data_IF_007549994044
#
_entry.id   IF_007549994044
#
_cell.length_a   1.000
_cell.length_b   1.000
_cell.length_c   1.000
_cell.angle_alpha   90.00
_cell.angle_beta   90.00
_cell.angle_gamma   90.00
#
_symmetry.space_group_name_H-M   'P 1'
#
loop_
_entity.id
_entity.type
_entity.pdbx_description
1 polymer ?
#
# COMPACT_ATOMS: atom_id res chain seq x y z
N UNK A 1 3.81 61.98 59.25
CA UNK A 1 4.91 61.48 58.67
C UNK A 1 5.39 59.51 59.09
N UNK A 2 4.88 58.86 58.83
CA UNK A 2 4.61 57.28 58.80
C UNK A 2 6.00 56.60 58.75
N UNK A 3 6.27 56.04 59.84
CA UNK A 3 7.58 55.41 59.24
C UNK A 3 7.46 54.02 59.28
N UNK A 4 7.57 53.27 58.16
CA UNK A 4 7.39 51.97 58.12
C UNK A 4 8.57 51.03 58.46
N UNK A 5 8.43 49.83 59.29
CA UNK A 5 8.87 48.98 60.00
C UNK A 5 8.97 48.10 58.97
N UNK A 6 10.51 47.60 58.65
CA UNK A 6 10.94 46.61 58.17
C UNK A 6 10.99 44.96 58.93
N UNK A 7 9.87 44.32 58.31
CA UNK A 7 10.08 42.79 58.39
C UNK A 7 11.17 42.30 57.90
N UNK A 8 11.74 41.64 58.82
CA UNK A 8 13.35 40.46 58.93
C UNK A 8 12.72 39.60 58.52
N UNK A 9 12.91 38.77 56.75
CA UNK A 9 12.37 37.71 55.97
C UNK A 9 13.80 37.23 56.90
N UNK A 10 13.40 35.83 58.01
CA UNK A 10 14.19 34.93 57.93
C UNK A 10 14.36 33.46 57.08
N UNK A 11 15.31 33.39 56.48
CA UNK A 11 15.82 32.22 55.98
C UNK A 11 14.71 30.91 56.28
N UNK A 12 13.90 30.15 55.40
CA UNK A 12 14.11 28.85 55.82
C UNK A 12 15.18 28.26 55.78
N UNK A 13 15.60 26.94 56.99
CA UNK A 13 16.89 26.57 56.58
C UNK A 13 16.56 25.19 55.48
N UNK A 14 18.44 24.90 54.35
CA UNK A 14 18.03 24.58 53.37
C UNK A 14 18.12 23.01 53.51
N UNK A 15 18.02 22.28 54.45
CA UNK A 15 17.62 20.85 54.78
C UNK A 15 16.60 19.71 54.86
N UNK A 16 15.79 21.10 54.71
CA UNK A 16 14.26 20.47 54.74
C UNK A 16 13.62 20.45 52.93
N UNK A 17 14.04 19.83 51.68
CA UNK A 17 13.53 19.65 50.76
C UNK A 17 14.00 18.64 50.00
N UNK A 18 14.41 17.71 50.86
CA UNK A 18 14.16 15.76 50.03
C UNK A 18 12.76 15.10 50.82
N UNK A 19 11.87 14.73 50.01
CA UNK A 19 10.78 13.59 50.44
C UNK A 19 9.44 14.82 50.12
N UNK A 20 9.61 15.05 48.52
CA UNK A 20 7.89 14.73 48.05
C UNK A 20 7.95 15.30 46.82
N UNK A 21 8.49 14.73 45.81
CA UNK A 21 8.17 14.75 44.23
C UNK A 21 8.08 13.06 44.55
N UNK A 22 6.86 12.47 44.12
CA UNK A 22 6.00 11.10 44.36
C UNK A 22 5.38 11.18 42.81
N UNK A 23 6.41 10.79 41.78
CA UNK A 23 5.94 10.77 40.70
C UNK A 23 4.21 10.46 40.16
N UNK A 24 4.05 11.34 39.34
CA UNK A 24 2.42 11.37 38.58
C UNK A 24 3.47 11.22 37.30
N UNK A 25 3.94 10.74 36.75
CA UNK A 25 4.52 10.26 35.54
C UNK A 25 3.40 9.22 34.90
N UNK A 26 2.00 9.62 34.73
CA UNK A 26 1.33 8.31 34.75
C UNK A 26 2.12 7.79 33.03
N UNK A 27 2.47 6.35 33.33
CA UNK A 27 2.73 5.69 32.22
C UNK A 27 2.05 5.47 31.07
N UNK A 28 1.58 6.36 29.99
CA UNK A 28 0.74 6.26 29.10
C UNK A 28 1.83 5.10 28.43
N UNK A 29 1.23 3.76 28.60
CA UNK A 29 1.46 2.72 27.76
C UNK A 29 0.77 2.65 26.94
N UNK A 30 1.23 3.19 25.70
CA UNK A 30 0.71 2.67 24.69
C UNK A 30 0.26 1.32 23.90
N UNK A 31 -0.39 0.99 24.77
CA UNK A 31 -1.00 -0.58 24.28
C UNK A 31 -1.21 -0.29 22.50
N UNK A 32 -0.62 -0.24 21.83
CA UNK A 32 -0.79 -0.62 20.27
C UNK A 32 -1.03 -1.66 20.55
N UNK A 33 -2.83 -1.82 20.45
CA UNK A 33 -3.31 -3.04 20.39
C UNK A 33 -2.97 -3.81 18.68
N UNK A 34 -2.01 -4.95 18.91
CA UNK A 34 -1.30 -5.72 17.79
C UNK A 34 -2.66 -6.47 17.23
N UNK A 35 -3.04 -6.66 15.77
CA UNK A 35 -3.69 -7.32 15.62
C UNK A 35 -3.44 -9.16 15.58
N UNK A 36 -4.71 -9.74 15.89
CA UNK A 36 -4.05 -10.86 16.32
C UNK A 36 -3.72 -12.03 15.47
N UNK A 37 -3.24 -13.02 15.05
CA UNK A 37 -2.48 -13.48 13.74
C UNK A 37 -3.63 -13.67 12.79
N UNK A 38 -4.52 -14.11 13.52
CA UNK A 38 -5.82 -14.65 12.47
C UNK A 38 -6.62 -13.43 11.92
N UNK A 39 -6.63 -12.05 12.35
CA UNK A 39 -7.39 -11.02 11.98
C UNK A 39 -6.53 -10.00 10.38
N UNK A 40 -7.10 -9.89 9.54
CA UNK A 40 -6.59 -8.92 9.06
C UNK A 40 -5.55 -7.33 9.33
N UNK A 41 -4.49 -7.34 9.17
CA UNK A 41 -3.53 -6.32 9.84
C UNK A 41 -3.18 -5.31 8.73
N UNK A 42 -4.08 -5.12 7.57
CA UNK A 42 -3.07 -3.97 6.59
C UNK A 42 -1.90 -3.22 6.63
N UNK A 43 -1.23 -2.96 6.22
CA UNK A 43 -0.10 -2.47 6.64
C UNK A 43 0.70 -2.23 7.84
N UNK A 44 -0.16 -2.56 8.54
CA UNK A 44 1.07 -3.05 10.41
C UNK A 44 1.92 -3.93 10.11
N UNK A 45 1.47 -5.07 9.82
CA UNK A 45 2.13 -6.81 10.12
C UNK A 45 3.47 -6.11 8.78
N UNK A 46 3.45 -5.12 8.68
CA UNK A 46 4.57 -4.67 7.62
C UNK A 46 5.69 -4.08 8.23
N UNK A 47 5.03 -2.92 8.61
CA UNK A 47 6.21 -1.98 9.70
C UNK A 47 6.29 -2.57 11.09
N UNK A 48 5.59 -3.38 11.80
CA UNK A 48 5.28 -3.96 12.97
C UNK A 48 5.80 -5.10 13.34
N UNK A 49 5.90 -6.30 12.33
CA UNK A 49 6.38 -7.66 12.77
C UNK A 49 7.40 -7.71 12.00
N UNK A 50 8.60 -8.20 13.02
CA UNK A 50 9.75 -8.80 11.99
C UNK A 50 10.26 -9.87 11.30
N UNK A 51 8.76 -10.51 11.49
CA UNK A 51 8.36 -11.99 10.90
C UNK A 51 7.61 -11.63 9.46
N UNK A 52 7.34 -10.72 9.33
CA UNK A 52 6.23 -10.45 7.86
C UNK A 52 7.07 -11.25 6.65
N UNK A 53 6.46 -11.65 6.18
CA UNK A 53 6.89 -12.66 5.34
C UNK A 53 6.86 -11.86 3.86
N UNK A 54 6.09 -10.53 3.83
CA UNK A 54 5.58 -9.94 2.82
C UNK A 54 4.29 -10.44 2.62
N UNK A 55 3.36 -9.85 1.01
CA UNK A 55 2.45 -10.36 0.50
C UNK A 55 2.44 -11.47 -0.85
N UNK A 56 2.34 -12.74 -1.20
CA UNK A 56 2.52 -13.61 -1.76
C UNK A 56 1.60 -12.79 -3.02
N UNK A 57 2.20 -12.88 -4.18
CA UNK A 57 1.99 -12.75 -5.88
C UNK A 57 1.73 -13.54 -6.19
N UNK A 58 0.70 -13.76 -7.78
CA UNK A 58 0.67 -15.21 -8.57
C UNK A 58 1.89 -14.97 -9.25
N UNK A 59 2.63 -14.01 -9.56
CA UNK A 59 3.68 -14.39 -10.49
C UNK A 59 5.15 -14.11 -9.77
N UNK A 60 4.93 -13.43 -8.51
CA UNK A 60 6.28 -12.61 -7.86
C UNK A 60 6.37 -13.19 -6.23
N UNK A 61 6.75 -14.54 -5.86
CA UNK A 61 7.11 -15.01 -4.66
C UNK A 61 6.62 -13.68 -3.08
N UNK A 62 7.02 -12.43 -3.17
CA UNK A 62 6.85 -11.59 -2.33
C UNK A 62 6.59 -10.10 -2.78
N UNK A 63 5.76 -9.22 -2.37
CA UNK A 63 5.95 -8.01 -2.90
C UNK A 63 6.26 -7.54 -0.75
N UNK A 64 6.54 -6.34 -1.15
CA UNK A 64 6.60 -5.46 0.18
C UNK A 64 5.14 -4.50 0.61
N UNK A 65 4.43 -3.93 -0.46
CA UNK A 65 3.34 -3.39 -0.25
C UNK A 65 2.68 -3.63 -1.10
N UNK A 66 1.01 -4.06 -0.65
CA UNK A 66 -0.28 -4.31 -1.54
C UNK A 66 -0.86 -2.90 -1.74
N UNK A 67 -0.70 -1.38 -1.58
CA UNK A 67 -1.16 -0.52 -2.02
C UNK A 67 -2.70 -0.02 -1.82
N UNK A 68 -3.06 -0.88 -1.04
CA UNK A 68 -4.78 -1.22 -0.51
C UNK A 68 -5.14 -2.75 -1.64
N UNK A 69 -4.64 -3.13 -2.06
CA UNK A 69 -5.15 -4.35 -3.28
C UNK A 69 -6.02 -5.24 -2.33
N UNK A 70 -5.18 -5.73 -1.66
CA UNK A 70 -5.83 -6.93 -0.66
C UNK A 70 -7.18 -6.57 0.06
N UNK A 71 -7.49 -5.22 -0.14
CA UNK A 71 -8.65 -4.59 0.59
C UNK A 71 -9.47 -4.10 -0.69
N UNK A 72 -9.60 -4.60 -1.78
CA UNK A 72 -10.31 -4.29 -2.73
C UNK A 72 -9.96 -2.90 -3.28
N UNK A 73 -8.44 -2.33 -2.96
CA UNK A 73 -8.34 -0.84 -3.19
C UNK A 73 -7.32 -0.57 -4.18
N UNK A 74 -7.33 0.53 -4.80
CA UNK A 74 -6.05 0.49 -5.26
C UNK A 74 -5.23 1.66 -4.64
N UNK A 75 -4.40 2.15 -3.54
CA UNK A 75 -3.80 3.76 -3.48
C UNK A 75 -2.92 3.67 -5.36
N UNK A 76 -3.40 4.68 -6.21
CA UNK A 76 -2.94 5.13 -7.29
C UNK A 76 -1.95 6.29 -7.03
N UNK A 77 -1.95 6.77 -5.98
CA UNK A 77 -0.66 7.96 -5.33
C UNK A 77 0.37 7.21 -5.21
N UNK A 78 0.20 6.32 -4.32
CA UNK A 78 1.31 5.59 -3.19
C UNK A 78 1.86 4.65 -4.24
N UNK A 79 1.21 4.07 -5.19
CA UNK A 79 1.37 3.01 -6.43
C UNK A 79 2.79 4.25 -6.90
N UNK A 80 1.90 4.90 -7.80
CA UNK A 80 2.36 5.95 -8.35
C UNK A 80 4.04 6.64 -7.64
N UNK A 81 3.68 6.71 -6.55
CA UNK A 81 5.17 7.46 -5.86
C UNK A 81 5.83 6.22 -5.89
N UNK A 82 5.82 5.16 -5.62
CA UNK A 82 6.62 3.91 -5.79
C UNK A 82 7.45 4.03 -7.09
N UNK A 83 6.39 3.88 -8.29
CA UNK A 83 6.88 3.83 -9.22
C UNK A 83 8.14 5.04 -9.86
N UNK A 84 8.05 6.30 -9.31
CA UNK A 84 8.20 7.75 -9.94
C UNK A 84 9.00 7.99 -8.81
N UNK A 85 9.32 7.55 -7.60
CA UNK A 85 10.35 8.33 -6.55
C UNK A 85 11.98 7.29 -6.65
N UNK A 86 12.55 8.33 -7.41
CA UNK A 86 14.00 7.43 -7.36
C UNK A 86 14.53 7.62 -6.13
N UNK A 87 14.24 7.47 -4.65
CA UNK A 87 14.60 7.31 -3.66
C UNK A 87 14.00 6.94 -2.76
N UNK A 88 13.40 6.08 -2.02
CA UNK A 88 13.36 5.40 -0.54
C UNK A 88 12.02 4.08 -0.74
N UNK A 89 11.55 4.05 -1.89
CA UNK A 89 10.28 2.77 -1.74
C UNK A 89 10.80 1.84 -2.83
N UNK A 90 11.49 0.50 -1.89
CA UNK A 90 11.79 -0.40 -2.56
C UNK A 90 10.54 -1.16 -2.94
N UNK A 91 10.48 -0.89 -4.30
CA UNK A 91 9.75 -1.89 -4.83
C UNK A 91 10.50 -3.61 -5.11
N UNK A 92 10.68 -4.43 -4.00
CA UNK A 92 10.95 -5.55 -3.75
C UNK A 92 10.43 -6.04 -5.08
N UNK A 93 11.42 -6.94 -5.91
CA UNK A 93 12.69 -7.44 -5.95
C UNK A 93 13.89 -6.87 -7.12
N UNK A 94 14.87 -7.39 -7.00
CA UNK A 94 15.73 -7.17 -7.52
C UNK A 94 15.49 -8.26 -9.14
N UNK A 95 15.02 -8.47 -9.66
CA UNK A 95 14.86 -8.45 -10.85
C UNK A 95 15.64 -8.06 -11.53
N UNK A 96 16.16 -8.33 -12.83
CA UNK A 96 17.22 -7.76 -13.46
C UNK A 96 16.81 -5.88 -13.81
N UNK A 97 17.60 -5.23 -13.56
CA UNK A 97 17.37 -3.65 -13.85
C UNK A 97 15.87 -3.15 -13.55
N UNK A 98 15.34 -3.16 -12.44
CA UNK A 98 14.98 -2.26 -11.48
C UNK A 98 13.44 -2.04 -11.75
N UNK A 99 12.58 -2.59 -12.95
CA UNK A 99 11.29 -2.54 -13.08
C UNK A 99 10.50 -2.40 -11.90
N UNK A 100 9.53 -1.58 -11.61
CA UNK A 100 8.49 -1.60 -10.80
C UNK A 100 7.35 -2.53 -11.34
N UNK A 101 6.25 -2.85 -10.73
CA UNK A 101 4.89 -3.60 -11.26
C UNK A 101 4.26 -3.33 -12.32
N UNK A 102 4.98 -3.60 -14.08
CA UNK A 102 4.52 -3.19 -14.92
C UNK A 102 3.41 -4.06 -15.46
N UNK A 103 2.53 -3.29 -16.17
CA UNK A 103 1.38 -4.16 -17.56
C UNK A 103 2.17 -3.68 -18.38
N UNK A 104 2.84 -4.93 -18.95
CA UNK A 104 3.42 -4.75 -20.25
C UNK A 104 2.14 -4.82 -21.19
N UNK A 105 1.62 -3.67 -21.81
CA UNK A 105 0.28 -4.05 -22.84
C UNK A 105 1.55 -4.52 -23.99
N UNK A 106 1.65 -5.30 -24.24
CA UNK A 106 2.21 -6.54 -25.63
C UNK A 106 1.78 -6.21 -26.86
N UNK A 107 2.86 -5.69 -27.86
CA UNK A 107 2.06 -5.54 -29.43
C UNK A 107 1.78 -6.85 -30.01
N UNK A 108 2.25 -7.93 -29.08
CA UNK A 108 1.84 -9.53 -29.79
C UNK A 108 0.46 -10.12 -28.88
N UNK A 109 -0.54 -9.06 -27.89
CA UNK A 109 -0.93 -9.35 -27.26
C UNK A 109 -2.31 -8.53 -27.76
N UNK A 110 -2.68 -8.43 -28.93
CA UNK A 110 -3.74 -8.27 -29.09
C UNK A 110 -4.37 -6.57 -29.00
N UNK A 111 -4.08 -5.84 -30.14
CA UNK A 111 -3.69 -4.40 -30.43
C UNK A 111 -5.42 -3.37 -30.44
N UNK A 112 -6.15 -4.49 -30.43
CA UNK A 112 -7.76 -3.86 -29.53
C UNK A 112 -8.46 -4.12 -28.14
N UNK A 113 -8.68 -4.71 -27.98
CA UNK A 113 -8.63 -4.61 -26.32
C UNK A 113 -6.92 -3.79 -25.45
N UNK A 114 -5.59 -4.20 -25.72
CA UNK A 114 -4.80 -3.07 -24.89
C UNK A 114 -4.69 -1.97 -25.75
N UNK A 115 -5.10 -1.50 -26.86
CA UNK A 115 -5.59 0.06 -27.64
C UNK A 115 -6.48 0.52 -27.13
N UNK A 116 -7.38 -0.29 -26.61
CA UNK A 116 -8.62 0.59 -25.69
C UNK A 116 -8.57 1.47 -24.26
N UNK A 117 -8.01 0.29 -23.55
CA UNK A 117 -7.68 0.08 -22.48
C UNK A 117 -6.42 1.02 -22.65
N UNK A 118 -5.68 0.71 -23.11
CA UNK A 118 -4.39 1.59 -22.67
C UNK A 118 -3.96 3.01 -23.12
N UNK A 119 -5.45 3.49 -24.10
CA UNK A 119 -5.84 4.80 -24.33
C UNK A 119 -6.50 5.62 -23.06
N UNK A 120 -6.70 4.74 -22.60
CA UNK A 120 -7.58 5.32 -21.36
C UNK A 120 -7.36 5.32 -20.16
N UNK A 121 -5.85 4.60 -20.11
CA UNK A 121 -5.13 4.50 -18.63
C UNK A 121 -3.39 4.74 -18.81
N UNK A 122 -2.93 6.00 -17.47
CA UNK A 122 -1.55 6.15 -17.52
C UNK A 122 -0.83 4.93 -16.45
N UNK A 123 0.24 5.19 -16.19
CA UNK A 123 1.13 4.43 -15.72
C UNK A 123 0.58 3.98 -14.31
N UNK A 124 -0.22 4.59 -13.76
CA UNK A 124 -0.47 4.41 -12.27
C UNK A 124 -1.38 3.79 -12.53
N UNK A 125 -2.53 3.77 -13.26
CA UNK A 125 -3.61 2.52 -13.62
C UNK A 125 -3.57 1.35 -13.86
N UNK A 126 -2.11 1.54 -14.90
CA UNK A 126 -1.93 0.25 -15.29
C UNK A 126 -1.02 -0.26 -14.23
N UNK A 127 0.03 0.28 -13.36
CA UNK A 127 0.46 -0.41 -12.07
C UNK A 127 -0.43 -1.18 -10.83
N UNK A 128 -1.76 -0.19 -10.94
CA UNK A 128 -2.71 -0.93 -10.14
C UNK A 128 -3.69 -1.56 -10.56
N UNK A 129 -3.72 -1.93 -11.38
CA UNK A 129 -4.07 -3.77 -12.79
C UNK A 129 -3.49 -4.70 -12.37
N UNK A 130 -1.96 -4.35 -12.63
CA UNK A 130 -0.52 -5.56 -12.42
C UNK A 130 -0.83 -5.80 -11.02
N UNK A 131 -0.99 -5.16 -10.13
CA UNK A 131 -0.93 -5.30 -8.53
C UNK A 131 -2.42 -6.03 -8.00
N UNK A 132 -3.37 -5.66 -8.66
CA UNK A 132 -4.77 -6.37 -8.47
C UNK A 132 -4.69 -7.90 -9.34
N UNK A 133 -3.76 -8.22 -10.41
CA UNK A 133 -3.40 -9.50 -11.03
C UNK A 133 -2.21 -10.00 -10.50
N UNK A 134 -1.61 -9.65 -9.41
CA UNK A 134 -0.78 -10.28 -8.70
C UNK A 134 -1.41 -10.86 -7.63
N UNK A 135 -2.06 -9.70 -6.39
CA UNK A 135 -2.83 -9.77 -5.22
C UNK A 135 -3.92 -10.56 -4.95
N UNK A 136 -4.64 -10.11 -5.88
CA UNK A 136 -6.30 -10.14 -5.46
C UNK A 136 -6.75 -11.37 -5.78
N UNK A 137 -7.69 -12.14 -4.91
CA UNK A 137 -8.19 -13.03 -4.92
C UNK A 137 -9.44 -13.29 -6.43
N UNK A 138 -9.34 -14.23 -7.25
CA UNK A 138 -10.31 -14.82 -8.07
C UNK A 138 -11.70 -14.18 -7.38
N UNK A 139 -12.44 -13.15 -8.00
CA UNK A 139 -13.27 -12.69 -8.10
C UNK A 139 -13.48 -11.22 -6.92
N UNK A 140 -12.51 -10.96 -7.00
CA UNK A 140 -12.43 -9.98 -5.68
C UNK A 140 -12.31 -8.67 -6.42
N UNK A 141 -13.09 -8.27 -6.26
CA UNK A 141 -12.72 -5.97 -7.16
C UNK A 141 -12.06 -5.17 -6.66
N UNK A 142 -11.14 -4.88 -7.45
CA UNK A 142 -10.05 -4.16 -6.89
C UNK A 142 -10.85 -2.82 -7.65
N UNK A 143 -10.89 -1.39 -6.75
CA UNK A 143 -11.38 -0.26 -7.23
C UNK A 143 -10.49 1.03 -7.31
N UNK A 144 -10.14 1.55 -8.18
CA UNK A 144 -9.38 2.77 -8.00
C UNK A 144 -10.27 4.20 -8.77
N UNK A 145 -9.74 5.28 -8.36
CA UNK A 145 -10.20 6.32 -9.40
C UNK A 145 -8.87 6.72 -10.79
N UNK A 146 -9.11 7.33 -11.92
CA UNK A 146 -8.32 7.37 -13.05
C UNK A 146 -7.72 8.65 -12.53
N UNK A 147 -7.00 8.67 -13.81
CA UNK A 147 -5.82 10.28 -13.87
C UNK A 147 -7.57 11.39 -13.83
N UNK A 148 -8.37 10.89 -14.35
CA UNK A 148 -9.73 12.16 -14.65
C UNK A 148 -10.60 11.87 -13.63
N UNK A 149 -10.53 11.17 -12.75
CA UNK A 149 -11.19 11.30 -10.72
C UNK A 149 -12.49 10.12 -11.69
N UNK A 150 -12.40 9.39 -12.67
CA UNK A 150 -13.52 8.50 -13.32
C UNK A 150 -13.15 7.10 -12.62
N UNK A 151 -14.17 6.37 -11.73
CA UNK A 151 -14.03 4.93 -11.22
C UNK A 151 -13.80 4.16 -12.27
N UNK A 152 -13.00 3.04 -11.58
CA UNK A 152 -12.55 1.91 -12.30
C UNK A 152 -12.79 1.13 -11.24
N UNK A 153 -13.15 -0.47 -11.80
CA UNK A 153 -12.81 -1.40 -11.35
C UNK A 153 -12.64 -2.23 -12.07
N UNK A 154 -11.70 -3.44 -11.40
CA UNK A 154 -11.12 -4.54 -11.98
C UNK A 154 -11.52 -5.66 -11.07
N UNK A 155 -12.02 -7.16 -11.71
CA UNK A 155 -12.34 -8.08 -11.25
C UNK A 155 -11.48 -9.33 -11.70
N UNK A 156 -10.18 -9.65 -11.12
CA UNK A 156 -9.53 -10.74 -11.70
C UNK A 156 -10.45 -11.98 -11.61
N UNK A 157 -10.20 -12.75 -12.68
CA UNK A 157 -11.16 -13.73 -12.97
C UNK A 157 -10.32 -15.25 -12.45
N UNK A 158 -10.85 -16.52 -13.28
CA UNK A 158 -10.19 -18.02 -13.19
C UNK A 158 -8.61 -17.69 -13.38
N UNK A 159 -7.95 -18.48 -12.64
CA UNK A 159 -6.45 -19.10 -13.59
C UNK A 159 -6.49 -20.16 -14.23
N UNK A 160 -5.72 -20.01 -15.06
CA UNK A 160 -6.15 -21.14 -16.35
C UNK A 160 -4.75 -22.08 -16.04
N UNK A 161 -4.76 -22.90 -16.57
CA UNK A 161 -3.74 -24.16 -16.64
C UNK A 161 -2.34 -23.52 -17.25
N UNK A 162 -2.21 -22.64 -18.01
CA UNK A 162 -0.88 -21.98 -18.58
C UNK A 162 -0.42 -20.36 -17.34
N UNK A 163 -1.14 -20.39 -16.28
CA UNK A 163 -0.48 -19.35 -15.23
C UNK A 163 -1.61 -17.79 -15.39
N UNK A 164 -2.38 -17.78 -16.94
CA UNK A 164 -2.87 -16.69 -17.40
C UNK A 164 -3.94 -16.76 -16.30
N UNK A 165 -4.49 -15.32 -16.18
CA UNK A 165 -5.31 -15.14 -15.44
C UNK A 165 -6.79 -14.71 -16.29
N UNK A 166 -7.77 -14.74 -16.21
CA UNK A 166 -9.32 -13.96 -16.87
C UNK A 166 -9.01 -12.72 -16.13
N UNK A 167 -9.96 -11.40 -16.88
CA UNK A 167 -10.10 -10.31 -15.77
C UNK A 167 -11.27 -9.52 -16.55
N UNK A 168 -12.30 -9.13 -15.30
CA UNK A 168 -12.91 -7.57 -15.97
C UNK A 168 -12.87 -6.90 -15.27
N UNK A 169 -13.18 -5.91 -16.27
CA UNK A 169 -13.04 -3.91 -16.05
C UNK A 169 -13.76 -3.51 -16.13
N UNK A 170 -14.06 -2.47 -15.30
CA UNK A 170 -15.22 -0.98 -15.90
C UNK A 170 -14.37 0.11 -15.38
N UNK A 171 -14.60 0.46 -16.74
CA UNK A 171 -13.95 2.30 -17.13
C UNK A 171 -15.05 2.92 -17.57
N UNK A 172 -15.34 4.23 -17.01
CA UNK A 172 -16.15 4.87 -16.90
C UNK A 172 -17.70 4.39 -17.54
N UNK A 173 -18.09 3.00 -17.34
CA UNK A 173 -19.69 2.39 -17.10
C UNK A 173 -19.37 1.42 -18.76
N UNK A 174 -18.20 1.56 -19.28
CA UNK A 174 -18.17 0.31 -20.22
C UNK A 174 -17.16 -0.82 -19.80
N UNK A 175 -18.00 -2.03 -20.13
CA UNK A 175 -16.96 -3.06 -19.72
C UNK A 175 -16.09 -3.52 -20.68
N UNK A 176 -14.54 -4.16 -20.33
CA UNK A 176 -13.91 -4.87 -20.56
C UNK A 176 -13.31 -5.82 -20.06
N UNK A 177 -13.32 -7.22 -20.97
CA UNK A 177 -12.68 -8.39 -20.53
C UNK A 177 -11.94 -8.77 -21.11
N UNK A 178 -10.39 -9.41 -20.53
CA UNK A 178 -9.64 -9.79 -21.20
C UNK A 178 -8.76 -11.10 -20.57
N UNK A 179 -7.62 -11.30 -20.96
CA UNK A 179 -6.98 -12.35 -20.24
C UNK A 179 -5.43 -11.62 -19.87
N UNK A 180 -4.61 -12.01 -18.81
CA UNK A 180 -3.98 -11.47 -18.97
C UNK A 180 -2.40 -12.31 -18.30
N UNK A 181 -1.14 -12.84 -18.75
CA UNK A 181 -0.20 -13.38 -18.73
C UNK A 181 0.41 -13.26 -18.02
N UNK A 182 1.04 -13.68 -16.61
CA UNK A 182 2.40 -13.41 -16.33
C UNK A 182 3.83 -13.63 -17.65
N UNK A 183 4.71 -12.88 -17.66
CA UNK A 183 5.53 -12.98 -18.89
C UNK A 183 6.97 -12.72 -18.14
N UNK A 184 7.35 -12.33 -17.44
CA UNK A 184 7.94 -11.75 -16.40
C UNK A 184 7.93 -11.40 -14.53
N UNK A 185 8.11 -11.93 -13.65
CA UNK A 185 7.86 -11.96 -12.20
C UNK A 185 7.50 -10.40 -12.33
N UNK A 186 6.34 -10.08 -12.15
CA UNK A 186 5.02 -9.09 -12.02
C UNK A 186 5.20 -8.26 -13.02
N UNK A 187 5.18 -9.04 -14.12
CA UNK A 187 5.29 -8.03 -15.51
C UNK A 187 3.97 -9.20 -15.93
N UNK A 188 2.60 -8.55 -16.28
CA UNK A 188 1.53 -8.78 -16.95
C UNK A 188 1.50 -8.54 -18.22
N UNK A 189 1.23 -9.23 -19.10
CA UNK A 189 1.00 -9.09 -20.76
C UNK A 189 -0.53 -9.46 -20.88
N UNK A 190 -1.47 -8.62 -21.38
CA UNK A 190 -3.09 -8.88 -21.82
C UNK A 190 -3.21 -9.50 -22.88
N UNK A 191 -3.73 -10.48 -23.21
CA UNK A 191 -3.87 -11.23 -24.10
C UNK A 191 -5.69 -11.29 -24.26
N UNK A 192 -6.04 -10.90 -26.02
CA UNK A 192 -7.02 -11.12 -26.56
C UNK A 192 -7.39 -12.80 -27.36
#
# INVERSE_FOLDING_TARGET
MARKRNHSRRGVPTHLKALAAAMLFGFAADTLAAPPPWAPAHGWRAQNDPGYAGYHGYSVDRWEHDYGVMDGRCNRDAIGAAIGGGAGAVIGHQVGDGDPVAILIGAAGGAVLGGMIGRQMDRNDQACMGHALELAEPGQPVYWDNANGQPVHMTPGRVRDSGCRDFEMMIDGERHTGTACPDEPGHWEIRG
#
